data_IF_794536305628
#
_entry.id   IF_794536305628
#
_cell.length_a   1.000
_cell.length_b   1.000
_cell.length_c   1.000
_cell.angle_alpha   90.00
_cell.angle_beta   90.00
_cell.angle_gamma   90.00
#
_symmetry.space_group_name_H-M   'P 1'
#
loop_
_entity.id
_entity.type
_entity.pdbx_description
1 polymer ?
#
# COMPACT_ATOMS: atom_id res chain seq x y z
N UNK A 1 -26.77 -14.08 12.86
CA UNK A 1 -26.29 -13.24 11.51
C UNK A 1 -25.90 -11.86 12.06
N UNK A 2 -24.28 -12.00 11.50
CA UNK A 2 -23.51 -10.39 11.37
C UNK A 2 -23.83 -9.83 10.56
N UNK A 3 -24.07 -8.81 10.81
CA UNK A 3 -24.27 -7.61 9.39
C UNK A 3 -23.42 -7.46 9.09
N UNK A 4 -23.04 -7.49 7.68
CA UNK A 4 -21.94 -7.19 6.54
C UNK A 4 -21.56 -5.90 6.94
N UNK A 5 -22.31 -4.96 7.31
CA UNK A 5 -21.90 -3.48 7.54
C UNK A 5 -20.68 -3.64 9.10
N UNK A 6 -21.93 -4.01 9.64
CA UNK A 6 -20.86 -4.02 10.94
C UNK A 6 -20.12 -5.21 10.64
N UNK A 7 -19.58 -6.23 9.85
CA UNK A 7 -18.32 -6.21 10.10
C UNK A 7 -17.34 -5.66 9.09
N UNK A 8 -17.79 -5.13 8.36
CA UNK A 8 -16.63 -3.91 7.33
C UNK A 8 -16.34 -2.96 8.80
N UNK A 9 -17.19 -2.60 9.16
CA UNK A 9 -16.52 -1.80 10.02
C UNK A 9 -15.37 -1.96 11.13
N UNK A 10 -15.49 -3.71 11.40
CA UNK A 10 -14.59 -3.98 12.82
C UNK A 10 -13.48 -4.02 12.16
N UNK A 11 -13.11 -4.61 10.66
CA UNK A 11 -11.96 -4.73 9.56
C UNK A 11 -11.46 -2.95 9.86
N UNK A 12 -12.32 -2.40 9.41
CA UNK A 12 -11.74 -0.89 8.90
C UNK A 12 -10.73 -0.49 10.12
N UNK A 13 -11.86 -0.80 11.04
CA UNK A 13 -10.84 -0.25 12.72
C UNK A 13 -9.71 -1.21 12.88
N UNK A 14 -9.76 -2.71 12.79
CA UNK A 14 -8.33 -3.47 13.05
C UNK A 14 -7.74 -2.61 12.00
N UNK A 15 -7.98 -2.50 10.64
CA UNK A 15 -6.55 -2.53 9.90
C UNK A 15 -6.15 -0.97 10.18
N UNK A 16 -7.14 0.17 10.35
CA UNK A 16 -6.68 1.44 10.82
C UNK A 16 -5.75 1.54 11.75
N UNK A 17 -6.10 0.78 12.71
CA UNK A 17 -5.37 0.16 14.20
C UNK A 17 -3.96 0.17 13.86
N UNK A 18 -4.14 -1.52 13.12
CA UNK A 18 -2.77 -1.83 12.90
C UNK A 18 -1.77 -0.85 12.19
N UNK A 19 -2.42 -0.27 11.11
CA UNK A 19 -1.34 0.51 9.68
C UNK A 19 -0.58 1.80 11.33
N UNK A 20 -1.76 2.71 11.99
CA UNK A 20 -1.01 3.12 13.03
C UNK A 20 -0.24 2.97 13.76
N UNK A 21 -0.31 1.27 14.14
CA UNK A 21 0.87 1.17 15.19
C UNK A 21 1.93 0.82 14.29
N UNK A 22 1.93 0.60 13.05
CA UNK A 22 3.18 0.02 11.97
C UNK A 22 3.79 1.23 11.55
N UNK A 23 3.14 2.39 11.72
CA UNK A 23 3.32 4.19 10.90
C UNK A 23 5.61 4.32 11.65
N UNK A 24 5.59 3.59 12.63
CA UNK A 24 6.68 3.76 13.57
C UNK A 24 7.88 2.88 12.43
N UNK A 25 7.18 1.28 11.77
CA UNK A 25 7.98 0.85 10.95
C UNK A 25 7.82 0.93 9.53
N UNK A 26 7.30 1.87 8.93
CA UNK A 26 7.21 2.62 7.67
C UNK A 26 8.63 2.26 7.08
N UNK A 27 8.38 2.05 5.72
CA UNK A 27 9.33 1.70 5.10
C UNK A 27 9.56 2.79 3.52
N UNK A 28 10.94 3.61 3.72
CA UNK A 28 10.89 4.38 2.44
C UNK A 28 11.07 3.09 1.36
N UNK A 29 10.58 4.00 0.21
CA UNK A 29 11.13 3.84 -1.23
C UNK A 29 12.03 4.09 -1.83
N UNK A 30 13.06 3.20 -2.18
CA UNK A 30 14.20 3.35 -2.76
C UNK A 30 14.19 3.73 -4.21
N UNK A 31 13.33 3.32 -4.82
CA UNK A 31 13.65 3.72 -6.46
C UNK A 31 12.29 3.86 -7.20
N UNK A 32 11.95 4.22 -8.07
CA UNK A 32 10.47 4.61 -8.53
C UNK A 32 10.79 4.30 -10.16
N UNK A 33 9.73 4.71 -11.00
CA UNK A 33 9.78 3.98 -12.58
C UNK A 33 10.50 4.56 -13.18
N UNK A 34 10.68 5.68 -13.30
CA UNK A 34 11.44 7.06 -13.99
C UNK A 34 12.98 6.13 -14.09
N UNK A 35 13.22 5.73 -12.67
CA UNK A 35 14.52 5.37 -12.93
C UNK A 35 15.10 3.78 -13.04
N UNK A 36 13.98 3.25 -13.97
CA UNK A 36 14.01 1.80 -13.98
C UNK A 36 14.51 1.66 -15.70
N UNK A 37 15.86 1.38 -16.70
CA UNK A 37 15.85 1.68 -17.58
C UNK A 37 14.86 0.49 -18.28
N UNK A 38 14.16 0.74 -19.75
CA UNK A 38 13.39 0.41 -20.17
C UNK A 38 11.90 -0.15 -19.65
N UNK A 39 11.50 0.30 -18.76
CA UNK A 39 10.61 -0.02 -18.06
C UNK A 39 9.50 1.15 -18.40
N UNK A 40 8.16 0.99 -18.78
CA UNK A 40 7.55 2.06 -19.01
C UNK A 40 6.27 1.80 -17.60
N UNK A 41 6.00 2.52 -16.86
CA UNK A 41 5.11 2.68 -15.88
C UNK A 41 3.67 3.41 -16.54
N UNK A 42 2.50 2.84 -15.54
CA UNK A 42 1.24 2.77 -16.28
C UNK A 42 0.56 3.01 -14.56
N UNK A 43 0.70 4.65 -14.39
CA UNK A 43 -0.22 5.07 -13.08
C UNK A 43 -1.05 4.33 -12.98
N UNK A 44 -2.17 4.35 -11.50
CA UNK A 44 -3.31 3.99 -11.31
C UNK A 44 -3.50 2.19 -11.17
N UNK A 45 -2.23 1.72 -11.98
CA UNK A 45 -2.16 -0.15 -12.10
C UNK A 45 -1.29 -0.95 -11.15
N UNK A 46 -0.91 0.13 -9.97
CA UNK A 46 0.31 -0.74 -9.41
C UNK A 46 0.36 -2.24 -8.83
N UNK A 47 -0.89 -2.60 -8.62
CA UNK A 47 -0.98 -4.36 -8.85
C UNK A 47 -0.33 -4.72 -9.70
N UNK A 48 -1.28 -4.77 -10.72
CA UNK A 48 -1.01 -5.05 -12.49
C UNK A 48 0.68 -4.78 -13.36
N UNK A 49 1.24 -3.73 -12.69
CA UNK A 49 2.33 -3.25 -13.28
C UNK A 49 3.51 -4.18 -12.06
N UNK A 50 3.57 -4.42 -10.69
CA UNK A 50 4.43 -5.23 -9.92
C UNK A 50 4.17 -6.95 -10.91
N UNK A 51 3.07 -7.44 -11.14
CA UNK A 51 2.81 -8.35 -11.99
C UNK A 51 3.52 -8.53 -13.14
N UNK A 52 3.24 -7.58 -14.30
CA UNK A 52 4.14 -7.34 -15.01
C UNK A 52 6.01 -7.36 -14.66
N UNK A 53 6.41 -6.79 -14.11
CA UNK A 53 7.38 -6.69 -12.96
C UNK A 53 8.17 -8.14 -13.10
N UNK A 54 7.39 -9.22 -12.13
CA UNK A 54 7.52 -10.21 -11.50
C UNK A 54 7.51 -10.96 -12.81
N UNK A 55 7.17 -11.04 -13.93
CA UNK A 55 7.39 -11.65 -15.08
C UNK A 55 8.54 -12.06 -15.64
N UNK A 56 9.43 -10.80 -15.61
CA UNK A 56 10.39 -10.48 -16.48
C UNK A 56 11.70 -10.66 -15.11
N UNK A 57 11.32 -10.51 -13.99
CA UNK A 57 12.10 -10.64 -12.63
C UNK A 57 11.51 -11.51 -11.62
N UNK A 58 11.86 -12.82 -11.96
CA UNK A 58 10.84 -13.53 -11.33
C UNK A 58 11.33 -13.86 -9.60
N UNK A 59 12.81 -13.73 -9.83
CA UNK A 59 13.18 -13.67 -7.93
C UNK A 59 13.05 -12.48 -7.56
N UNK A 60 12.24 -11.67 -7.63
CA UNK A 60 11.86 -10.57 -6.98
C UNK A 60 10.45 -10.89 -6.23
N UNK A 61 9.71 -9.98 -5.65
CA UNK A 61 8.63 -10.19 -4.77
C UNK A 61 7.66 -9.12 -5.04
N UNK A 62 6.28 -9.23 -4.93
CA UNK A 62 5.23 -8.68 -4.63
C UNK A 62 5.03 -8.02 -2.98
N UNK A 63 5.49 -6.90 -2.76
CA UNK A 63 5.13 -6.43 -1.74
C UNK A 63 3.55 -5.65 -2.12
N UNK A 64 2.57 -5.84 -1.03
CA UNK A 64 1.55 -5.00 -0.59
C UNK A 64 0.96 -4.19 0.66
N UNK A 65 0.44 -3.05 0.57
CA UNK A 65 0.49 -2.08 1.41
C UNK A 65 -0.34 -0.89 1.37
N UNK A 66 0.31 -0.14 1.99
CA UNK A 66 -0.55 0.84 2.39
C UNK A 66 0.43 2.42 2.56
N UNK A 67 0.06 3.64 1.34
CA UNK A 67 0.74 4.86 1.39
C UNK A 67 0.32 5.89 1.79
N UNK A 68 0.50 6.94 2.31
CA UNK A 68 -0.44 8.04 2.74
C UNK A 68 -0.78 8.86 0.77
N UNK A 69 -1.76 9.01 0.91
CA UNK A 69 -2.65 9.75 -0.15
C UNK A 69 -2.81 11.18 -0.10
N UNK A 70 -3.29 11.82 1.50
CA UNK A 70 -4.11 12.89 1.72
C UNK A 70 -4.15 13.14 3.17
N UNK A 71 -4.00 14.39 3.50
CA UNK A 71 -4.27 14.68 5.22
C UNK A 71 -5.71 15.39 5.07
N UNK A 72 -6.20 14.82 6.15
CA UNK A 72 -7.74 14.90 6.35
C UNK A 72 -7.54 15.82 7.70
N UNK A 73 -8.69 16.48 8.24
CA UNK A 73 -8.74 17.42 9.74
C UNK A 73 -8.08 16.64 10.52
N UNK A 74 -8.49 15.05 11.01
CA UNK A 74 -8.28 14.74 12.23
C UNK A 74 -7.73 13.19 11.72
N UNK A 75 -7.27 13.10 9.92
CA UNK A 75 -6.81 11.74 9.86
C UNK A 75 -5.85 11.57 8.35
N UNK A 76 -5.13 10.90 8.51
CA UNK A 76 -3.83 10.46 7.00
C UNK A 76 -4.83 9.60 6.52
N UNK A 77 -5.28 10.03 5.23
CA UNK A 77 -5.95 8.84 4.20
C UNK A 77 -4.46 7.60 3.69
N UNK A 78 -4.68 6.75 3.85
CA UNK A 78 -3.71 5.76 2.62
C UNK A 78 -4.93 5.33 1.69
N UNK A 79 -4.28 5.09 0.66
CA UNK A 79 -4.90 4.29 -0.63
C UNK A 79 -3.23 2.93 -0.16
N UNK A 80 -4.31 2.14 -0.65
CA UNK A 80 -3.80 0.42 -1.27
C UNK A 80 -2.43 0.53 -2.74
N UNK A 81 -1.01 -0.18 -2.04
CA UNK A 81 -0.55 0.44 -3.28
C UNK A 81 0.68 -1.17 -3.29
N UNK A 82 1.02 -1.34 -4.56
CA UNK A 82 1.65 -2.37 -4.66
C UNK A 82 3.27 -2.05 -4.82
N UNK A 83 4.34 -2.54 -4.31
CA UNK A 83 5.79 -2.21 -4.73
C UNK A 83 6.18 -3.71 -4.71
N UNK A 84 7.66 -3.47 -5.37
CA UNK A 84 8.40 -4.72 -5.83
C UNK A 84 9.26 -4.86 -5.06
N UNK A 85 9.66 -5.72 -3.64
CA UNK A 85 11.30 -6.20 -3.11
C UNK A 85 12.07 -6.81 -4.00
N UNK A 86 13.09 -6.41 -4.33
CA UNK A 86 14.16 -6.73 -5.19
C UNK A 86 15.33 -7.99 -4.28
N UNK A 87 15.35 -8.85 -5.03
CA UNK A 87 16.65 -9.63 -4.45
C UNK A 87 17.51 -9.16 -3.53
N UNK A 88 17.63 -7.79 -3.25
CA UNK A 88 18.88 -7.18 -2.80
C UNK A 88 17.97 -6.72 -1.43
N UNK A 89 16.48 -6.49 -1.37
CA UNK A 89 15.78 -6.07 -0.22
C UNK A 89 15.36 -5.04 -0.78
N UNK A 90 15.89 -4.40 -1.61
CA UNK A 90 15.40 -3.15 -2.24
C UNK A 90 13.87 -2.83 -2.15
N UNK A 91 12.66 -1.92 -1.73
CA UNK A 91 11.85 -1.53 -2.65
C UNK A 91 11.70 -0.41 -3.20
N UNK A 92 11.02 -1.01 -4.41
CA UNK A 92 10.55 0.07 -5.60
C UNK A 92 9.39 0.06 -5.93
N UNK A 93 9.02 1.22 -6.13
CA UNK A 93 7.78 1.77 -7.01
C UNK A 93 7.74 1.16 -8.83
N UNK A 94 7.03 0.37 -9.11
CA UNK A 94 7.03 0.28 -10.67
C UNK A 94 6.00 0.82 -11.48
N UNK A 95 4.89 1.61 -10.79
CA UNK A 95 4.05 2.03 -11.40
C UNK A 95 3.99 3.54 -11.32
N UNK A 96 4.53 4.24 -10.14
CA UNK A 96 4.55 5.45 -10.51
C UNK A 96 5.85 6.19 -10.38
N UNK A 97 6.26 7.38 -11.22
CA UNK A 97 7.53 8.21 -11.51
C UNK A 97 8.09 8.96 -9.43
N UNK A 98 9.10 9.08 -9.93
CA UNK A 98 9.28 9.78 -8.34
C UNK A 98 9.06 11.22 -8.02
N UNK A 99 8.49 10.48 -6.86
CA UNK A 99 7.43 12.28 -6.33
C UNK A 99 8.17 13.27 -5.69
N UNK A 100 7.63 14.38 -5.25
CA UNK A 100 8.15 15.64 -4.99
C UNK A 100 8.73 15.42 -3.91
N UNK A 101 7.76 14.68 -2.64
CA UNK A 101 8.52 14.53 -1.38
C UNK A 101 8.66 12.93 -0.87
N UNK A 102 9.23 12.55 -0.33
CA UNK A 102 9.41 10.90 -0.13
C UNK A 102 7.93 10.67 0.68
N UNK A 103 7.72 9.65 -0.13
CA UNK A 103 6.41 8.54 0.29
C UNK A 103 7.04 7.77 0.96
N UNK A 104 6.46 7.23 2.21
CA UNK A 104 6.76 6.02 3.52
C UNK A 104 5.49 5.19 2.64
N UNK A 105 5.94 3.35 2.81
CA UNK A 105 5.06 2.59 2.95
C UNK A 105 4.99 1.92 4.01
N UNK A 106 3.34 1.24 4.06
CA UNK A 106 3.59 0.47 4.95
C UNK A 106 2.61 -0.97 4.88
N UNK A 107 3.95 -2.07 5.30
CA UNK A 107 2.83 -3.36 4.72
C UNK A 107 1.99 -3.59 5.46
N UNK A 108 1.10 -4.29 4.11
CA UNK A 108 -0.20 -4.95 4.71
C UNK A 108 -0.08 -5.49 5.69
N UNK A 109 -0.88 -5.69 7.13
CA UNK A 109 -1.27 -6.14 7.94
C UNK A 109 -1.90 -7.67 7.90
N UNK A 110 -1.24 -8.82 8.12
CA UNK A 110 -1.85 -10.09 7.83
C UNK A 110 -2.94 -10.59 8.81
N UNK A 111 -2.73 -9.76 10.10
CA UNK A 111 -4.15 -9.94 11.24
C UNK A 111 -5.58 -8.84 10.50
N UNK A 112 -5.34 -8.30 9.57
CA UNK A 112 -6.27 -7.29 8.91
C UNK A 112 -7.25 -8.23 7.79
N UNK A 113 -6.59 -9.67 7.34
CA UNK A 113 -7.10 -10.33 6.16
C UNK A 113 -6.40 -10.41 4.90
N UNK A 114 -6.89 -10.55 4.03
CA UNK A 114 -5.85 -10.89 3.07
C UNK A 114 -6.40 -9.12 2.05
N UNK A 115 -4.89 -9.36 1.74
CA UNK A 115 -4.97 -7.56 0.79
C UNK A 115 -6.23 -7.49 -0.16
N UNK A 116 -6.18 -8.50 -1.13
CA UNK A 116 -6.94 -8.39 -2.39
C UNK A 116 -8.41 -8.48 -1.75
N UNK A 117 -8.37 -9.75 -1.21
CA UNK A 117 -9.93 -9.78 -0.60
C UNK A 117 -10.52 -8.27 0.16
N UNK A 118 -9.62 -7.56 0.87
CA UNK A 118 -10.11 -6.02 0.99
C UNK A 118 -10.43 -4.85 -0.13
N UNK A 119 -9.46 -4.88 -1.15
CA UNK A 119 -9.55 -3.99 -1.68
C UNK A 119 -10.61 -4.32 -3.02
N UNK A 120 -10.77 -5.95 -3.61
CA UNK A 120 -11.98 -5.77 -4.34
C UNK A 120 -12.93 -6.82 -3.60
N UNK A 121 -12.95 -6.73 -2.34
CA UNK A 121 -14.28 -7.27 -1.69
C UNK A 121 -15.52 -6.05 -1.88
N UNK A 122 -16.92 -6.33 -1.38
CA UNK A 122 -18.03 -5.77 -1.57
C UNK A 122 -18.32 -5.23 -0.25
N UNK A 123 -18.42 -4.08 -0.05
CA UNK A 123 -18.11 -3.27 -1.09
C UNK A 123 -16.35 -2.97 -1.31
N UNK A 124 -15.49 -2.36 -1.97
CA UNK A 124 -14.16 -2.38 -1.90
C UNK A 124 -13.67 -1.46 -0.98
N UNK A 125 -12.34 -1.57 -0.21
CA UNK A 125 -11.61 -1.01 0.38
C UNK A 125 -10.64 -0.44 -0.14
N UNK A 126 -10.08 0.14 -1.05
CA UNK A 126 -8.97 0.57 -1.37
C UNK A 126 -8.54 1.99 -1.02
N UNK A 127 -9.05 2.46 0.11
CA UNK A 127 -8.62 3.47 0.92
C UNK A 127 -9.06 3.04 2.36
N UNK A 128 -8.07 3.80 3.30
CA UNK A 128 -8.77 3.55 4.92
C UNK A 128 -7.79 4.53 5.65
N UNK A 129 -8.90 5.20 6.27
CA UNK A 129 -8.46 6.78 7.24
C UNK A 129 -8.46 6.04 8.44
N UNK A 130 -6.70 7.07 8.82
CA UNK A 130 -6.30 5.89 9.94
C UNK A 130 -6.31 7.62 10.75
N UNK A 131 -6.55 7.98 12.76
CA UNK A 131 -6.40 8.91 13.12
C UNK A 131 -4.91 9.40 13.35
N UNK A 132 -4.95 10.33 12.91
CA UNK A 132 -3.91 10.92 13.32
C UNK A 132 -3.12 10.96 15.05
N UNK A 133 -2.46 10.37 15.18
CA UNK A 133 -1.89 9.72 16.78
C UNK A 133 -1.32 10.94 17.14
N UNK A 134 -0.67 11.92 16.58
CA UNK A 134 0.69 13.27 16.62
C UNK A 134 1.44 12.27 15.95
N UNK A 135 1.55 12.64 14.07
CA UNK A 135 2.74 12.33 13.76
C UNK A 135 3.83 13.22 13.69
N UNK A 136 3.94 14.08 14.98
CA UNK A 136 4.93 15.34 14.57
C UNK A 136 6.16 15.18 15.72
#
# INVERSE_FOLDING_TARGET
MIDRLHARDIVIKALATAIARRFVDALPIDRYADSLPGWSPRPNHCHDQVMLWLRLHPADQAVRGWMPDGLLVDHVQFVAHSLVRTTSGKLIDVAFPTPQHVRLFIEHPPEAGDFFALIHGEPPMPYIDVPDPDWS
#
